data_IF_979803431009
#
_entry.id   IF_979803431009
#
_cell.length_a   1.000
_cell.length_b   1.000
_cell.length_c   1.000
_cell.angle_alpha   90.00
_cell.angle_beta   90.00
_cell.angle_gamma   90.00
#
_symmetry.space_group_name_H-M   'P 1'
#
loop_
_entity.id
_entity.type
_entity.pdbx_description
1 polymer ?
#
# COMPACT_ATOMS: atom_id res chain seq x y z
N UNK A 1 -1.55 5.19 1.48
CA UNK A 1 -2.40 4.86 2.80
C UNK A 1 -2.27 5.06 4.35
N UNK A 2 -3.18 5.62 4.76
CA UNK A 2 -3.19 5.50 5.99
C UNK A 2 -4.08 4.42 6.74
N UNK A 3 -3.55 4.18 8.18
CA UNK A 3 -4.19 3.13 9.17
C UNK A 3 -4.60 4.58 10.20
N UNK A 4 -6.08 3.97 10.88
CA UNK A 4 -6.30 4.75 11.98
C UNK A 4 -6.99 3.48 13.00
N UNK A 5 -6.62 3.46 14.13
CA UNK A 5 -7.04 2.44 15.20
C UNK A 5 -8.52 2.86 15.49
N UNK A 6 -9.35 1.78 15.62
CA UNK A 6 -10.65 1.87 15.60
C UNK A 6 -11.04 2.07 17.16
N UNK A 7 -9.69 1.65 18.42
CA UNK A 7 -9.85 2.01 19.82
C UNK A 7 -10.16 3.19 19.93
N UNK A 8 -8.89 4.24 19.52
CA UNK A 8 -8.36 5.28 19.92
C UNK A 8 -8.33 6.51 18.91
N UNK A 9 -8.64 6.16 17.76
CA UNK A 9 -8.79 7.14 16.35
C UNK A 9 -7.69 7.10 15.71
N UNK A 10 -6.18 7.09 17.00
CA UNK A 10 -5.33 7.88 16.11
C UNK A 10 -5.00 7.34 14.76
N UNK A 11 -4.63 8.19 13.71
CA UNK A 11 -4.24 7.91 12.62
C UNK A 11 -2.35 7.90 12.23
N UNK A 12 -1.89 6.98 11.64
CA UNK A 12 -0.36 6.98 11.13
C UNK A 12 -0.15 6.38 9.69
N UNK A 13 1.10 6.32 8.89
CA UNK A 13 1.47 5.66 8.11
C UNK A 13 2.62 5.26 8.24
N UNK A 14 2.55 4.07 7.61
CA UNK A 14 3.82 3.02 7.57
C UNK A 14 5.35 3.95 6.26
N UNK A 15 6.30 3.63 6.78
CA UNK A 15 7.30 3.53 5.82
C UNK A 15 7.60 2.28 4.77
N UNK A 16 6.85 1.08 5.30
CA UNK A 16 6.60 0.36 4.27
C UNK A 16 5.80 -0.02 3.09
N UNK A 17 5.72 -0.56 2.16
CA UNK A 17 4.56 -1.03 1.03
C UNK A 17 3.08 -1.69 2.09
N UNK A 18 2.11 -1.14 1.56
CA UNK A 18 0.96 -1.17 2.07
C UNK A 18 -0.33 -2.24 0.96
N UNK A 19 0.26 -2.42 0.26
CA UNK A 19 -0.03 -3.11 -0.33
C UNK A 19 1.15 -4.10 -1.30
N UNK A 20 1.06 -5.71 -1.91
CA UNK A 20 2.13 -6.39 -2.42
C UNK A 20 1.39 -6.83 -3.59
N UNK A 21 1.53 -6.70 -4.94
CA UNK A 21 1.18 -7.62 -6.00
C UNK A 21 2.05 -8.92 -6.45
N UNK A 22 1.95 -9.85 -6.27
CA UNK A 22 2.46 -10.97 -6.99
C UNK A 22 2.12 -11.40 -8.08
N UNK A 23 2.79 -11.26 -9.12
CA UNK A 23 2.65 -11.71 -10.23
C UNK A 23 3.06 -12.67 -10.83
N UNK A 24 2.01 -13.86 -11.01
CA UNK A 24 2.85 -15.55 -11.57
C UNK A 24 2.12 -16.31 -12.39
N UNK A 25 2.42 -16.22 -13.98
CA UNK A 25 1.62 -17.41 -14.95
C UNK A 25 0.85 -16.90 -15.15
N UNK A 26 0.11 -15.28 -15.46
CA UNK A 26 -1.06 -14.13 -15.96
C UNK A 26 -1.98 -14.31 -14.55
N UNK A 27 -1.56 -14.44 -13.68
CA UNK A 27 -2.47 -14.16 -12.08
C UNK A 27 -1.84 -13.46 -11.31
N UNK A 28 -2.48 -12.16 -10.79
CA UNK A 28 -1.94 -11.14 -10.00
C UNK A 28 -2.77 -11.80 -8.34
N UNK A 29 -1.80 -11.71 -7.57
CA UNK A 29 -2.32 -11.95 -6.23
C UNK A 29 -1.94 -11.06 -5.47
N UNK A 30 -3.27 -10.46 -4.48
CA UNK A 30 -2.86 -8.95 -3.73
C UNK A 30 -2.68 -9.24 -2.37
N UNK A 31 -1.75 -8.48 -1.91
CA UNK A 31 -1.81 -9.40 -0.31
C UNK A 31 -1.86 -7.13 0.25
N UNK A 32 -2.60 -6.97 1.27
CA UNK A 32 -2.69 -5.93 1.85
C UNK A 32 -2.26 -6.10 3.25
N UNK A 33 -1.36 -5.43 3.95
CA UNK A 33 -0.44 -4.93 4.89
C UNK A 33 -1.34 -4.53 6.20
N UNK A 34 -1.22 -4.90 6.99
CA UNK A 34 -1.79 -4.37 8.27
C UNK A 34 -0.96 -4.14 9.00
N UNK A 35 -1.53 -2.87 10.00
CA UNK A 35 -0.68 -2.20 11.16
C UNK A 35 -1.58 -2.62 13.09
N UNK A 36 -1.15 -2.79 13.90
CA UNK A 36 -1.66 -2.49 15.41
C UNK A 36 -1.04 -0.90 15.86
N UNK A 37 -2.28 -0.35 16.49
CA UNK A 37 -1.90 0.96 16.60
C UNK A 37 -0.79 0.62 17.98
N UNK A 38 0.04 1.55 18.07
CA UNK A 38 1.32 1.63 18.83
C UNK A 38 1.15 2.28 20.43
N UNK A 39 -0.43 2.83 20.42
CA UNK A 39 -0.61 3.56 21.31
C UNK A 39 -1.50 2.72 22.46
N UNK A 40 -1.81 1.89 21.91
CA UNK A 40 -3.33 0.90 22.75
C UNK A 40 -2.72 -0.81 22.33
N UNK A 41 -2.81 -1.09 23.86
CA UNK A 41 -2.27 -2.12 24.20
C UNK A 41 -3.29 -3.42 23.19
N UNK A 42 -2.55 -4.48 23.11
CA UNK A 42 -3.43 -5.40 22.38
C UNK A 42 -4.78 -5.14 21.05
N UNK A 43 -4.16 -3.72 20.77
CA UNK A 43 -4.88 -3.17 18.81
C UNK A 43 -4.83 -4.10 18.00
N UNK A 44 -6.01 -4.73 17.67
CA UNK A 44 -6.27 -5.02 16.60
C UNK A 44 -5.20 -4.42 15.12
N UNK A 45 -4.73 -5.57 14.24
CA UNK A 45 -4.65 -5.40 13.47
C UNK A 45 -5.11 -4.30 12.73
N UNK A 46 -5.09 -2.90 11.79
CA UNK A 46 -5.79 -2.17 11.28
C UNK A 46 -5.67 -2.58 9.63
N UNK A 47 -6.31 -2.42 8.86
CA UNK A 47 -6.20 -2.39 7.73
C UNK A 47 -6.11 -0.56 6.81
N UNK A 48 -5.46 -0.70 5.73
CA UNK A 48 -4.68 0.94 5.68
C UNK A 48 -5.84 1.53 4.62
N UNK A 49 -6.13 2.65 4.77
CA UNK A 49 -7.32 3.26 4.00
C UNK A 49 -6.31 4.20 2.72
N UNK A 50 -6.84 4.16 1.68
CA UNK A 50 -6.60 4.79 0.18
C UNK A 50 -7.54 5.79 0.41
N UNK A 51 -6.81 7.42 -0.72
CA UNK A 51 -8.21 8.00 -1.39
C UNK A 51 -8.26 6.99 -2.44
N UNK A 52 -9.45 7.45 -3.06
CA UNK A 52 -9.93 6.93 -4.38
C UNK A 52 -8.99 7.40 -5.45
N UNK A 53 -8.46 8.23 -5.43
CA UNK A 53 -6.94 8.98 -6.28
C UNK A 53 -5.74 7.56 -6.55
N UNK A 54 -5.58 7.49 -5.07
CA UNK A 54 -4.40 7.08 -4.85
C UNK A 54 -4.68 5.14 -5.42
N UNK A 55 -6.09 4.98 -5.34
CA UNK A 55 -6.27 3.66 -5.38
C UNK A 55 -6.37 3.61 -7.18
N UNK A 56 -6.96 4.68 -7.37
CA UNK A 56 -6.58 4.54 -9.11
C UNK A 56 -5.60 4.72 -9.70
N UNK A 57 -4.72 5.14 -9.03
CA UNK A 57 -3.20 5.34 -9.37
C UNK A 57 -2.09 4.12 -9.11
N UNK A 58 -2.25 3.27 -8.26
CA UNK A 58 -2.40 2.04 -7.97
C UNK A 58 -2.73 1.08 -8.79
N UNK A 59 -3.88 1.11 -9.12
CA UNK A 59 -4.22 0.19 -10.22
C UNK A 59 -3.95 0.40 -11.67
N UNK A 60 -3.89 1.71 -11.91
CA UNK A 60 -3.04 2.00 -13.36
C UNK A 60 -1.85 1.41 -13.56
N UNK A 61 -1.05 1.57 -12.41
CA UNK A 61 0.16 1.25 -12.13
C UNK A 61 1.02 -0.36 -12.16
N UNK A 62 -0.26 -0.98 -11.79
CA UNK A 62 -0.52 -2.54 -11.65
C UNK A 62 -0.60 -3.02 -13.14
N UNK A 63 -1.72 -2.16 -13.83
CA UNK A 63 -1.85 -2.86 -15.50
C UNK A 63 -0.96 -2.54 -16.43
N UNK A 64 -0.03 -1.34 -16.41
CA UNK A 64 0.94 -1.13 -16.85
C UNK A 64 2.14 -2.22 -16.90
N UNK A 65 2.36 -2.23 -15.57
CA UNK A 65 3.33 -3.33 -15.17
C UNK A 65 2.91 -4.72 -15.81
N UNK A 66 1.87 -4.93 -15.82
CA UNK A 66 1.21 -6.53 -16.12
C UNK A 66 1.37 -6.44 -18.39
N UNK A 67 1.15 -4.93 -18.68
CA UNK A 67 1.42 -4.96 -20.04
C UNK A 67 2.42 -4.97 -19.96
N UNK A 68 3.50 -4.86 -19.44
CA UNK A 68 5.14 -4.92 -19.66
C UNK A 68 6.13 -6.27 -19.30
N UNK A 69 5.29 -6.62 -18.56
CA UNK A 69 5.61 -8.00 -17.70
C UNK A 69 5.25 -9.29 -18.26
N UNK A 70 3.97 -9.48 -18.66
CA UNK A 70 3.25 -10.98 -19.33
C UNK A 70 3.13 -10.39 -21.44
N UNK A 71 2.67 -9.18 -21.62
CA UNK A 71 2.49 -8.46 -23.14
C UNK A 71 3.78 -8.35 -23.43
N UNK A 72 4.69 -7.93 -23.14
CA UNK A 72 6.11 -6.98 -24.06
C UNK A 72 5.70 -5.54 -24.31
N UNK A 73 4.13 -5.39 -23.78
CA UNK A 73 4.47 -3.64 -24.26
C UNK A 73 5.28 -3.15 -23.61
N UNK A 74 5.55 -2.14 -24.29
CA UNK A 74 6.85 -1.34 -24.01
C UNK A 74 6.24 0.15 -22.71
N UNK A 75 6.42 0.25 -21.65
CA UNK A 75 5.88 0.98 -20.68
C UNK A 75 7.31 1.83 -20.43
N UNK A 76 6.80 3.24 -20.67
CA UNK A 76 7.79 3.82 -20.00
C UNK A 76 7.68 4.60 -18.57
N UNK A 77 8.64 4.96 -17.41
CA UNK A 77 8.86 5.19 -16.74
C UNK A 77 8.07 6.88 -16.22
N UNK A 78 7.81 7.59 -16.65
CA UNK A 78 7.07 8.66 -17.01
C UNK A 78 5.26 8.39 -17.14
N UNK A 79 4.75 7.10 -17.76
CA UNK A 79 3.90 6.84 -17.61
C UNK A 79 3.15 6.19 -16.31
N UNK A 80 4.45 5.80 -15.31
CA UNK A 80 3.81 5.79 -14.05
C UNK A 80 3.51 6.58 -13.02
N UNK A 81 2.50 6.63 -12.40
CA UNK A 81 1.65 7.64 -11.47
C UNK A 81 2.23 7.55 -10.01
N UNK A 82 2.89 8.62 -9.61
CA UNK A 82 3.16 8.80 -8.36
C UNK A 82 2.05 8.48 -7.19
N UNK A 83 1.88 7.63 -6.28
CA UNK A 83 1.26 7.08 -5.73
C UNK A 83 1.31 8.42 -4.62
N UNK A 84 0.44 9.06 -4.04
CA UNK A 84 0.54 10.51 -3.07
C UNK A 84 0.29 9.91 -1.95
N UNK A 85 1.50 10.42 -0.93
CA UNK A 85 0.95 9.94 0.71
C UNK A 85 1.26 11.33 1.77
N UNK A 86 0.06 10.85 2.08
CA UNK A 86 -0.89 12.23 2.87
C UNK A 86 0.36 12.02 3.94
N UNK A 87 0.74 11.81 4.70
CA UNK A 87 1.69 11.69 5.54
C UNK A 87 3.38 11.00 5.64
N UNK A 88 4.42 11.78 5.87
CA UNK A 88 5.75 11.38 5.77
C UNK A 88 5.48 11.00 7.36
N UNK A 89 5.77 9.18 6.69
CA UNK A 89 6.31 8.27 8.12
C UNK A 89 7.17 9.18 9.03
N UNK A 90 6.87 8.39 10.88
CA UNK A 90 7.46 9.31 11.53
C UNK A 90 8.64 8.09 11.49
N UNK A 91 9.93 8.02 11.23
CA UNK A 91 10.80 7.39 11.43
C UNK A 91 10.63 5.62 11.37
N UNK A 92 11.59 5.11 11.16
CA UNK A 92 11.99 4.03 10.56
C UNK A 92 10.36 3.05 10.80
N UNK A 93 10.79 1.71 9.80
CA UNK A 93 9.32 0.52 9.96
C UNK A 93 9.51 0.16 11.43
N UNK A 94 8.38 -0.13 11.97
CA UNK A 94 8.31 -0.65 13.25
C UNK A 94 7.68 -2.25 13.20
N UNK A 95 8.62 -3.36 13.04
CA UNK A 95 8.45 -4.54 12.65
C UNK A 95 7.31 -5.58 13.54
N UNK A 96 7.23 -5.01 14.88
CA UNK A 96 6.81 -5.22 16.43
C UNK A 96 5.59 -5.35 16.23
N UNK A 97 4.73 -4.29 15.48
CA UNK A 97 3.18 -3.86 14.89
C UNK A 97 3.11 -4.46 13.62
N UNK A 98 3.18 -5.26 13.13
CA UNK A 98 2.82 -5.88 11.76
C UNK A 98 2.84 -7.19 11.48
#
# INVERSE_FOLDING_TARGET
>A
GRFQCSQCLHKWSSAKVHILFHMRRGKVRMRIFRQSCRRCPGAPLEEPSFSQENMERILHNLVLQILKDFYNVPVQPSELLEVVVDTVPAGPHDSSHC
#
